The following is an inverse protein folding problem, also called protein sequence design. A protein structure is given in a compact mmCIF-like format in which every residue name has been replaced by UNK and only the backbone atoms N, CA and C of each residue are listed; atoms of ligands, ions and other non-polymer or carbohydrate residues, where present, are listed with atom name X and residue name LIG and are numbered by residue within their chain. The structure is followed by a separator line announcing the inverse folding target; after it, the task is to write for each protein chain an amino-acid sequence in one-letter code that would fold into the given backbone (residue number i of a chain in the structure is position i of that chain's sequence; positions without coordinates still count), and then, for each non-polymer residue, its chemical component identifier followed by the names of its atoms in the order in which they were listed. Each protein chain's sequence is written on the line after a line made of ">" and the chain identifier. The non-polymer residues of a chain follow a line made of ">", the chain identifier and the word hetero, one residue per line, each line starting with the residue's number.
data_IF_684028063269
#
_entry.id   IF_684028063269
#
_cell.length_a   1.000
_cell.length_b   1.000
_cell.length_c   1.000
_cell.angle_alpha   90.00
_cell.angle_beta   90.00
_cell.angle_gamma   90.00
#
_symmetry.space_group_name_H-M   'P 1'
#
loop_
_entity.id
_entity.type
_entity.pdbx_description
1 polymer ?
#
# COMPACT_ATOMS: atom_id res chain seq x y z
N UNK A 1 -17.42 52.23 -57.44
CA UNK A 1 -17.32 50.95 -57.13
C UNK A 1 -16.84 50.42 -56.15
N UNK A 2 -15.22 51.24 -56.57
CA UNK A 2 -13.96 50.81 -55.59
C UNK A 2 -13.98 50.64 -54.32
N UNK A 3 -15.01 51.90 -53.87
CA UNK A 3 -14.69 52.18 -52.00
C UNK A 3 -16.09 50.63 -51.52
N UNK A 4 -16.53 49.96 -52.20
CA UNK A 4 -16.81 49.17 -51.59
C UNK A 4 -16.52 48.19 -51.15
N UNK A 5 -15.90 47.18 -51.55
CA UNK A 5 -15.08 46.43 -51.77
C UNK A 5 -14.08 46.28 -50.84
N UNK A 6 -13.28 47.74 -50.55
CA UNK A 6 -12.26 47.82 -49.63
C UNK A 6 -12.91 47.85 -48.13
N UNK A 7 -14.14 48.12 -48.29
CA UNK A 7 -15.04 47.82 -46.64
C UNK A 7 -15.00 46.70 -46.67
N UNK A 8 -15.89 45.49 -47.46
CA UNK A 8 -16.09 44.16 -47.05
C UNK A 8 -14.47 43.31 -46.67
N UNK A 9 -13.39 43.81 -47.38
CA UNK A 9 -12.24 42.99 -47.13
C UNK A 9 -11.79 43.28 -45.27
N UNK A 10 -12.08 44.50 -44.73
CA UNK A 10 -11.66 45.04 -44.05
C UNK A 10 -12.82 44.70 -42.83
N UNK A 11 -14.03 44.39 -42.86
CA UNK A 11 -14.90 43.75 -41.98
C UNK A 11 -14.92 42.11 -41.98
N UNK A 12 -14.60 41.57 -42.86
CA UNK A 12 -13.74 39.87 -42.81
C UNK A 12 -12.61 40.02 -42.08
N UNK A 13 -11.59 40.76 -42.23
CA UNK A 13 -10.48 40.53 -41.41
C UNK A 13 -10.48 40.84 -39.95
N UNK A 14 -11.81 41.63 -39.58
CA UNK A 14 -11.96 42.26 -38.29
C UNK A 14 -12.97 40.86 -38.01
N UNK A 15 -13.73 40.31 -38.37
CA UNK A 15 -14.68 39.33 -37.90
C UNK A 15 -13.22 38.15 -37.18
N UNK A 16 -12.24 38.02 -38.79
CA UNK A 16 -11.43 36.56 -38.14
C UNK A 16 -10.49 36.88 -37.34
N UNK A 17 -10.21 38.33 -36.75
CA UNK A 17 -8.82 39.17 -35.64
C UNK A 17 -9.99 38.37 -34.47
N UNK A 18 -11.51 38.89 -34.60
CA UNK A 18 -12.09 38.71 -33.29
C UNK A 18 -13.05 37.31 -32.92
N UNK A 19 -12.67 36.44 -33.76
CA UNK A 19 -12.71 35.23 -33.88
C UNK A 19 -11.27 34.25 -32.98
N UNK A 20 -10.30 34.41 -33.62
CA UNK A 20 -9.22 34.65 -33.42
C UNK A 20 -8.59 34.96 -31.94
N UNK A 21 -9.31 35.75 -31.22
CA UNK A 21 -9.66 36.48 -29.61
C UNK A 21 -9.94 35.43 -28.90
N UNK A 22 -11.31 35.38 -29.76
CA UNK A 22 -12.79 34.32 -28.88
C UNK A 22 -11.82 33.31 -28.76
N UNK A 23 -11.08 32.60 -29.45
CA UNK A 23 -10.72 31.36 -29.49
C UNK A 23 -9.29 31.22 -28.54
N UNK A 24 -8.20 32.22 -28.50
CA UNK A 24 -7.07 32.66 -28.07
C UNK A 24 -8.06 32.87 -26.18
N UNK A 25 -9.12 33.49 -25.87
CA UNK A 25 -9.43 33.45 -24.43
C UNK A 25 -10.14 31.94 -24.41
N UNK A 26 -11.08 31.33 -24.79
CA UNK A 26 -11.81 30.18 -24.41
C UNK A 26 -9.94 29.25 -23.88
N UNK A 27 -9.21 29.25 -24.62
CA UNK A 27 -8.16 28.04 -24.86
C UNK A 27 -7.73 28.37 -23.89
N UNK A 28 -7.09 29.70 -23.31
CA UNK A 28 -7.07 30.17 -21.89
C UNK A 28 -7.40 30.13 -20.76
N UNK A 29 -8.61 30.00 -21.13
CA UNK A 29 -9.68 29.27 -20.05
C UNK A 29 -9.39 28.12 -19.44
N UNK A 30 -9.09 26.83 -20.76
CA UNK A 30 -9.75 25.79 -20.82
C UNK A 30 -7.73 25.32 -20.17
N UNK A 31 -6.61 26.05 -20.57
CA UNK A 31 -5.91 25.71 -19.85
C UNK A 31 -5.29 26.14 -18.35
N UNK A 32 -6.04 27.32 -18.27
CA UNK A 32 -6.22 27.50 -16.67
C UNK A 32 -7.03 26.39 -15.88
N UNK A 33 -8.26 26.15 -15.99
CA UNK A 33 -9.04 25.21 -15.64
C UNK A 33 -8.34 23.56 -15.11
N UNK A 34 -7.32 23.21 -16.59
CA UNK A 34 -6.40 22.27 -15.91
C UNK A 34 -5.80 22.04 -15.60
N UNK A 35 -5.00 23.44 -15.14
CA UNK A 35 -3.84 23.87 -14.33
C UNK A 35 -4.08 23.56 -12.86
N UNK A 36 -5.69 24.12 -12.41
CA UNK A 36 -6.28 23.91 -11.29
C UNK A 36 -6.91 22.71 -10.80
N UNK A 37 -7.44 21.53 -11.93
CA UNK A 37 -7.69 20.55 -11.49
C UNK A 37 -6.39 19.48 -10.95
N UNK A 38 -5.41 19.95 -12.09
CA UNK A 38 -3.79 19.55 -11.12
C UNK A 38 -3.77 19.42 -9.96
N UNK A 39 -3.54 20.75 -9.66
CA UNK A 39 -3.40 21.03 -8.04
C UNK A 39 -4.17 20.40 -6.98
N UNK A 40 -5.52 20.56 -7.59
CA UNK A 40 -6.24 19.72 -6.72
C UNK A 40 -5.89 18.24 -6.65
N UNK A 41 -5.89 17.69 -8.11
CA UNK A 41 -5.53 16.35 -7.47
C UNK A 41 -3.99 16.14 -7.33
N UNK A 42 -3.26 17.24 -6.86
CA UNK A 42 -1.73 16.72 -6.29
C UNK A 42 -2.23 17.09 -4.63
N UNK A 43 -3.33 17.45 -4.56
CA UNK A 43 -3.61 17.74 -3.07
C UNK A 43 -4.34 16.68 -2.70
N UNK A 44 -5.31 15.90 -2.84
CA UNK A 44 -5.87 14.97 -2.99
C UNK A 44 -5.69 13.76 -2.58
N UNK A 45 -4.55 13.52 -4.07
CA UNK A 45 -3.45 12.50 -3.84
C UNK A 45 -2.20 12.58 -2.95
N UNK A 46 -2.21 13.73 -2.34
CA UNK A 46 -0.94 13.69 -1.09
C UNK A 46 -0.82 12.66 0.02
N UNK A 47 0.21 11.99 0.14
CA UNK A 47 -0.01 11.44 1.77
C UNK A 47 1.25 11.78 2.43
N UNK A 48 0.73 12.18 3.55
CA UNK A 48 -0.21 12.41 4.56
C UNK A 48 -0.82 13.92 4.14
N UNK A 49 -2.34 13.73 3.88
CA UNK A 49 -2.98 15.16 3.65
C UNK A 49 -3.08 15.91 4.83
N UNK A 50 -2.70 17.23 4.89
CA UNK A 50 -2.99 17.87 6.20
C UNK A 50 -4.73 18.52 6.09
N UNK A 51 -4.98 18.87 7.48
CA UNK A 51 -6.17 19.10 7.02
C UNK A 51 -6.43 21.38 7.01
N UNK A 52 -5.16 21.72 7.33
CA UNK A 52 -5.11 22.92 6.83
C UNK A 52 -4.87 23.59 5.04
N UNK A 53 -4.83 22.34 4.68
CA UNK A 53 -5.11 22.16 3.10
C UNK A 53 -6.29 22.36 2.97
N UNK A 54 -7.41 21.84 3.63
CA UNK A 54 -8.87 21.95 2.81
C UNK A 54 -9.27 22.82 2.32
N UNK A 55 -8.94 24.29 3.16
CA UNK A 55 -9.79 25.09 3.25
C UNK A 55 -9.00 26.12 1.70
N UNK A 56 -8.05 25.90 0.99
CA UNK A 56 -7.25 26.24 0.17
C UNK A 56 -7.69 25.08 -1.28
N UNK A 57 -7.74 24.04 -0.61
CA UNK A 57 -8.90 22.69 -1.45
C UNK A 57 -10.42 23.18 -1.77
N UNK A 58 -11.05 23.77 -0.74
CA UNK A 58 -12.30 24.38 -1.31
C UNK A 58 -12.22 25.62 -1.99
N UNK A 59 -11.31 26.74 -2.12
CA UNK A 59 -11.00 27.38 -3.20
C UNK A 59 -10.70 27.03 -4.57
N UNK A 60 -10.11 26.64 -4.44
CA UNK A 60 -9.43 25.62 -5.81
C UNK A 60 -11.12 25.09 -6.43
N UNK A 61 -11.96 24.24 -5.49
CA UNK A 61 -12.73 23.94 -5.60
C UNK A 61 -13.88 24.76 -6.34
N UNK A 62 -14.19 26.09 -6.06
CA UNK A 62 -14.80 27.16 -5.93
C UNK A 62 -14.45 27.56 -7.68
N UNK A 63 -13.28 28.14 -7.95
CA UNK A 63 -12.62 28.36 -8.70
C UNK A 63 -12.96 27.41 -10.32
N UNK A 64 -12.57 26.07 -9.96
CA UNK A 64 -13.01 25.13 -10.71
C UNK A 64 -14.58 24.95 -11.60
N UNK A 65 -15.26 25.22 -10.64
CA UNK A 65 -16.65 25.25 -10.95
C UNK A 65 -16.62 26.36 -11.67
N UNK A 66 -16.47 27.51 -11.05
CA UNK A 66 -16.46 28.97 -12.15
C UNK A 66 -15.82 29.07 -13.40
N UNK A 67 -14.88 28.09 -13.44
CA UNK A 67 -14.16 28.01 -14.99
C UNK A 67 -15.02 26.90 -15.53
N UNK A 68 -15.48 25.75 -15.29
CA UNK A 68 -16.71 24.90 -16.07
C UNK A 68 -18.00 25.55 -16.38
N UNK A 69 -18.71 26.23 -15.60
CA UNK A 69 -19.62 27.14 -16.02
C UNK A 69 -19.44 27.89 -17.03
N UNK A 70 -18.41 28.71 -17.12
CA UNK A 70 -18.31 29.58 -18.00
C UNK A 70 -17.79 28.92 -19.51
N UNK A 71 -17.10 27.65 -19.30
CA UNK A 71 -17.28 27.35 -21.04
C UNK A 71 -17.64 26.10 -21.07
N UNK A 72 -18.96 25.42 -20.29
CA UNK A 72 -19.77 24.45 -20.31
C UNK A 72 -21.10 24.53 -19.44
N UNK A 73 -21.88 25.94 -18.78
CA UNK A 73 -22.80 25.79 -18.66
C UNK A 73 -23.88 24.47 -18.28
N UNK A 74 -23.89 24.43 -19.34
CA UNK A 74 -24.93 23.11 -19.43
C UNK A 74 -24.22 21.83 -19.24
N UNK A 75 -23.21 21.43 -18.99
CA UNK A 75 -22.43 20.14 -18.61
C UNK A 75 -21.89 19.74 -16.96
N UNK A 76 -23.08 20.14 -16.12
CA UNK A 76 -22.78 19.42 -15.10
C UNK A 76 -22.99 18.15 -15.12
N UNK A 77 -21.76 17.46 -14.71
CA UNK A 77 -22.31 16.01 -14.41
C UNK A 77 -22.23 15.52 -13.01
N UNK A 78 -22.64 14.50 -11.85
CA UNK A 78 -22.56 14.21 -11.08
C UNK A 78 -20.75 13.51 -11.00
N UNK A 79 -19.64 13.63 -11.68
CA UNK A 79 -18.43 13.73 -11.44
C UNK A 79 -17.67 14.90 -11.15
N UNK A 80 -18.52 16.27 -11.37
CA UNK A 80 -17.74 17.39 -11.64
C UNK A 80 -18.56 17.75 -10.06
N UNK A 81 -19.50 17.31 -9.94
CA UNK A 81 -20.15 17.82 -8.58
C UNK A 81 -19.22 17.41 -7.66
N UNK A 82 -19.22 16.08 -7.39
CA UNK A 82 -18.43 15.63 -6.54
C UNK A 82 -16.57 16.38 -6.36
N UNK A 83 -15.96 16.37 -7.53
CA UNK A 83 -15.14 17.08 -7.55
C UNK A 83 -14.85 18.91 -6.65
N UNK A 84 -16.21 18.96 -6.88
CA UNK A 84 -16.36 20.60 -6.10
C UNK A 84 -16.79 20.05 -4.91
N UNK A 85 -16.70 19.45 -4.24
CA UNK A 85 -17.34 18.94 -2.49
C UNK A 85 -15.44 17.91 -2.09
N UNK A 86 -14.69 17.76 -2.47
CA UNK A 86 -13.60 17.01 -1.86
C UNK A 86 -13.24 17.79 -0.94
N UNK A 87 -13.61 18.63 -0.70
CA UNK A 87 -12.74 18.94 0.81
C UNK A 87 -13.67 18.85 2.21
N UNK A 88 -14.85 19.23 1.59
CA UNK A 88 -16.26 18.34 2.40
C UNK A 88 -15.79 16.30 3.04
N UNK A 89 -16.03 15.99 2.05
CA UNK A 89 -15.40 14.60 1.66
C UNK A 89 -14.39 13.88 2.58
N UNK A 90 -13.19 14.58 2.30
CA UNK A 90 -12.17 14.42 2.61
C UNK A 90 -12.14 14.63 4.41
N UNK A 91 -12.55 16.02 4.82
CA UNK A 91 -12.65 16.11 6.32
C UNK A 91 -13.68 15.19 6.86
N UNK A 92 -14.64 14.37 6.48
CA UNK A 92 -16.02 13.58 6.97
C UNK A 92 -15.08 12.16 7.00
N UNK A 93 -14.67 11.80 5.84
CA UNK A 93 -14.33 10.61 5.85
C UNK A 93 -12.74 10.47 5.23
N UNK A 94 -11.95 11.35 5.52
CA UNK A 94 -10.36 10.90 5.13
C UNK A 94 -10.10 11.04 3.85
N UNK A 95 -8.84 10.92 3.55
CA UNK A 95 -8.01 10.82 2.10
C UNK A 95 -8.74 9.80 1.57
N UNK A 96 -8.74 10.22 -0.28
CA UNK A 96 -9.51 9.61 -1.51
C UNK A 96 -8.82 7.99 -1.77
N UNK A 97 -7.52 8.09 -1.40
CA UNK A 97 -6.98 7.11 -1.82
C UNK A 97 -6.98 5.69 -0.81
N UNK A 98 -7.83 6.02 0.52
CA UNK A 98 -8.36 5.08 1.37
C UNK A 98 -9.22 4.08 0.83
N UNK A 99 -10.29 5.08 0.31
CA UNK A 99 -11.57 4.34 -0.39
C UNK A 99 -12.01 4.34 -1.81
N UNK A 100 -11.00 4.57 -2.49
CA UNK A 100 -10.88 4.74 -3.82
C UNK A 100 -10.99 3.07 -4.70
N UNK A 101 -11.69 3.03 -5.34
CA UNK A 101 -11.58 1.72 -6.11
C UNK A 101 -10.53 0.93 -7.21
N UNK A 102 -9.46 1.99 -7.67
CA UNK A 102 -8.16 1.66 -8.20
C UNK A 102 -7.40 0.06 -7.37
N UNK A 103 -7.44 0.03 -6.62
CA UNK A 103 -6.84 -1.07 -5.66
C UNK A 103 -7.44 -2.54 -6.16
N UNK A 104 -8.57 -2.36 -6.13
CA UNK A 104 -9.45 -3.69 -6.54
C UNK A 104 -9.35 -3.75 -8.14
N UNK A 105 -9.75 -2.73 -8.73
CA UNK A 105 -8.84 -2.49 -10.12
C UNK A 105 -7.49 -3.37 -10.53
N UNK A 106 -6.85 -2.71 -9.94
CA UNK A 106 -5.65 -3.24 -10.01
C UNK A 106 -5.39 -5.10 -9.59
N UNK A 107 -6.36 -5.02 -8.51
CA UNK A 107 -5.98 -6.77 -8.46
C UNK A 107 -7.13 -7.40 -9.52
N UNK A 108 -8.27 -7.13 -10.16
CA UNK A 108 -8.59 -7.86 -11.34
C UNK A 108 -8.16 -7.88 -12.23
N UNK A 109 -6.73 -7.12 -12.74
CA UNK A 109 -5.71 -7.76 -13.60
C UNK A 109 -5.18 -8.82 -13.59
N UNK A 110 -4.66 -8.98 -12.45
CA UNK A 110 -4.37 -10.31 -11.57
C UNK A 110 -5.01 -11.37 -12.43
N UNK A 111 -6.22 -10.94 -11.94
CA UNK A 111 -7.51 -11.97 -12.22
C UNK A 111 -7.62 -12.42 -13.14
N UNK A 112 -7.79 -11.70 -14.28
CA UNK A 112 -7.76 -11.30 -15.64
C UNK A 112 -6.89 -11.92 -16.49
N UNK A 113 -5.16 -12.19 -16.38
CA UNK A 113 -4.13 -12.38 -16.62
C UNK A 113 -4.34 -13.91 -16.65
N UNK A 114 -4.34 -14.23 -15.14
CA UNK A 114 -4.54 -15.74 -14.63
C UNK A 114 -5.72 -16.42 -15.72
N UNK A 115 -6.64 -15.97 -15.67
CA UNK A 115 -7.87 -16.42 -16.60
C UNK A 115 -7.73 -16.89 -17.80
N UNK A 116 -7.33 -16.03 -18.79
CA UNK A 116 -6.33 -16.09 -20.06
C UNK A 116 -5.69 -17.16 -19.73
N UNK A 117 -4.42 -17.09 -19.13
CA UNK A 117 -3.38 -18.26 -19.19
C UNK A 117 -3.98 -19.32 -18.66
N UNK A 118 -4.83 -19.85 -17.81
CA UNK A 118 -5.29 -21.44 -17.30
C UNK A 118 -5.86 -22.19 -18.21
N UNK A 119 -6.45 -21.53 -19.57
CA UNK A 119 -7.22 -22.18 -20.53
C UNK A 119 -8.33 -23.11 -20.07
N UNK A 120 -8.91 -22.95 -19.23
CA UNK A 120 -10.00 -23.94 -17.99
C UNK A 120 -11.08 -22.73 -17.80
N UNK A 121 -12.23 -23.23 -18.96
CA UNK A 121 -13.61 -22.36 -18.49
C UNK A 121 -14.74 -22.74 -18.19
N UNK A 122 -14.50 -24.18 -17.46
CA UNK A 122 -15.28 -24.79 -16.35
C UNK A 122 -16.39 -24.16 -15.26
N UNK A 123 -14.71 -23.96 -14.56
CA UNK A 123 -14.88 -23.13 -13.22
C UNK A 123 -13.95 -22.15 -13.09
N UNK A 124 -14.21 -21.15 -14.11
CA UNK A 124 -13.04 -20.14 -13.87
C UNK A 124 -12.63 -19.38 -12.23
N UNK A 125 -14.00 -19.37 -11.69
CA UNK A 125 -14.33 -18.55 -10.27
C UNK A 125 -13.20 -19.42 -9.37
N UNK A 126 -13.46 -20.86 -9.34
CA UNK A 126 -13.13 -21.61 -8.36
C UNK A 126 -11.61 -21.45 -8.45
N UNK A 127 -11.05 -21.98 -9.81
CA UNK A 127 -9.46 -22.16 -10.06
C UNK A 127 -8.57 -20.85 -9.58
N UNK A 128 -9.28 -19.48 -10.13
CA UNK A 128 -8.78 -18.56 -9.41
C UNK A 128 -8.80 -18.26 -8.05
N UNK A 129 -9.68 -18.49 -7.08
CA UNK A 129 -9.98 -18.30 -5.99
C UNK A 129 -8.77 -19.26 -5.25
N UNK A 130 -8.72 -20.38 -5.70
CA UNK A 130 -7.92 -21.52 -5.29
C UNK A 130 -6.53 -20.89 -5.48
N UNK A 131 -6.25 -20.43 -6.39
CA UNK A 131 -4.66 -20.27 -7.25
C UNK A 131 -4.83 -18.72 -6.14
N UNK A 132 -5.57 -17.98 -6.24
CA UNK A 132 -5.39 -16.68 -5.06
C UNK A 132 -4.67 -17.04 -3.55
N UNK A 133 -5.51 -18.13 -3.36
CA UNK A 133 -5.71 -18.72 -1.58
C UNK A 133 -3.36 -19.17 -1.72
N UNK A 134 -2.98 -20.46 -2.54
CA UNK A 134 -2.00 -20.50 -2.65
C UNK A 134 -0.60 -18.92 -2.73
N UNK A 135 -1.24 -18.40 -3.84
CA UNK A 135 -0.46 -16.87 -3.94
C UNK A 135 -0.09 -16.73 -2.32
N UNK A 136 -1.36 -16.32 -1.34
CA UNK A 136 -0.93 -15.61 -0.14
C UNK A 136 -0.50 -16.58 0.65
N UNK A 137 -1.24 -17.86 0.78
CA UNK A 137 -0.09 -18.78 1.50
C UNK A 137 1.23 -18.54 1.51
N UNK A 138 1.90 -18.31 -0.08
CA UNK A 138 3.64 -18.56 -0.23
C UNK A 138 3.83 -17.14 -0.15
N UNK A 139 2.87 -16.07 -0.12
CA UNK A 139 3.29 -14.52 0.50
C UNK A 139 3.19 -14.68 2.12
N UNK A 140 2.61 -14.69 2.78
CA UNK A 140 2.36 -14.84 4.20
C UNK A 140 3.81 -16.00 4.94
N UNK A 141 4.50 -16.93 3.87
CA UNK A 141 4.96 -18.09 4.59
C UNK A 141 6.62 -17.25 4.94
N UNK A 142 6.66 -16.17 3.73
CA UNK A 142 8.16 -15.67 3.33
C UNK A 142 7.75 -14.12 4.34
N UNK A 143 6.55 -13.82 4.92
CA UNK A 143 6.80 -12.84 6.14
C UNK A 143 7.62 -13.03 7.64
N UNK A 144 8.67 -12.70 7.77
CA UNK A 144 9.21 -12.81 9.02
C UNK A 144 8.38 -12.43 10.18
N UNK A 145 7.15 -11.41 9.86
CA UNK A 145 6.22 -11.09 10.93
C UNK A 145 5.64 -11.78 11.68
N UNK A 146 5.14 -13.07 10.52
CA UNK A 146 4.44 -14.19 10.96
C UNK A 146 4.98 -15.60 11.55
N UNK A 147 6.61 -15.33 11.20
CA UNK A 147 7.05 -16.53 12.14
C UNK A 147 7.23 -16.71 13.53
N UNK A 148 6.00 -16.97 14.22
CA UNK A 148 6.29 -16.22 15.48
C UNK A 148 7.29 -18.06 16.11
N UNK A 149 8.29 -18.16 15.75
CA UNK A 149 8.79 -19.10 16.19
C UNK A 149 10.42 -18.90 16.39
N UNK A 150 10.84 -19.58 17.07
CA UNK A 150 12.45 -19.36 17.83
C UNK A 150 13.05 -20.15 16.73
N UNK A 151 14.09 -19.13 15.80
CA UNK A 151 15.12 -19.38 14.53
C UNK A 151 16.65 -19.26 15.47
N UNK A 152 17.07 -20.49 15.56
CA UNK A 152 18.82 -21.30 15.92
C UNK A 152 19.78 -20.73 14.50
N UNK A 153 20.44 -20.46 14.30
CA UNK A 153 21.50 -20.54 13.42
C UNK A 153 22.87 -21.11 13.78
N UNK A 154 23.50 -22.18 13.42
CA UNK A 154 24.78 -22.98 13.65
C UNK A 154 24.56 -23.21 14.82
N UNK A 155 24.07 -24.69 15.14
CA UNK A 155 24.10 -24.98 16.70
C UNK A 155 24.63 -25.69 16.26
N UNK A 156 26.30 -25.87 17.57
CA UNK A 156 27.07 -26.70 18.15
C UNK A 156 26.47 -27.38 19.65
N UNK A 157 26.46 -28.55 19.33
CA UNK A 157 26.10 -29.02 20.62
C UNK A 157 27.72 -29.19 21.67
N UNK A 158 27.36 -28.27 23.00
CA UNK A 158 28.17 -28.52 23.92
C UNK A 158 27.94 -29.08 24.94
N UNK A 159 29.59 -29.19 25.89
CA UNK A 159 28.96 -29.67 27.39
C UNK A 159 29.26 -28.74 28.41
N UNK A 160 28.08 -29.04 29.27
CA UNK A 160 28.39 -27.83 30.37
C UNK A 160 29.65 -27.67 31.10
N UNK A 161 30.62 -28.79 30.90
CA UNK A 161 31.85 -28.46 31.44
C UNK A 161 33.21 -27.24 30.44
N UNK A 162 32.51 -27.08 29.31
CA UNK A 162 32.83 -26.21 28.27
C UNK A 162 32.84 -24.86 28.41
N UNK A 163 31.19 -24.70 29.14
CA UNK A 163 30.78 -23.50 28.84
C UNK A 163 32.07 -22.19 30.39
N UNK A 164 31.60 -21.25 29.83
CA UNK A 164 32.40 -20.15 31.05
C UNK A 164 31.91 -20.29 32.21
N UNK A 165 32.83 -20.12 33.32
CA UNK A 165 32.18 -20.27 34.86
C UNK A 165 31.28 -19.53 35.16
N UNK A 166 31.25 -18.38 35.20
CA UNK A 166 29.74 -17.41 35.17
C UNK A 166 28.34 -17.77 34.69
N UNK A 167 28.58 -18.05 33.00
CA UNK A 167 27.70 -18.77 32.41
C UNK A 167 27.01 -20.19 33.59
N UNK A 168 27.91 -20.92 33.92
CA UNK A 168 27.83 -22.23 34.66
C UNK A 168 27.11 -21.51 35.83
N UNK A 169 27.38 -20.95 36.44
CA UNK A 169 27.25 -20.64 38.02
C UNK A 169 25.99 -19.89 37.82
N UNK A 170 24.97 -19.21 36.62
CA UNK A 170 24.06 -18.85 36.28
C UNK A 170 22.80 -19.71 35.83
N UNK A 171 23.36 -20.70 35.41
CA UNK A 171 22.86 -22.38 34.83
C UNK A 171 22.38 -22.89 35.95
N UNK A 172 23.01 -22.85 37.14
CA UNK A 172 22.87 -23.98 38.14
C UNK A 172 21.85 -23.01 39.07
N UNK A 173 22.25 -21.84 39.00
CA UNK A 173 21.03 -20.88 39.72
C UNK A 173 19.43 -21.04 39.48
N UNK A 174 19.72 -21.33 38.26
CA UNK A 174 18.73 -20.97 36.91
C UNK A 174 18.10 -22.53 37.39
N UNK A 175 17.82 -23.55 36.97
CA UNK A 175 17.85 -24.73 36.79
C UNK A 175 18.08 -25.91 37.61
N UNK A 176 18.94 -25.88 38.65
CA UNK A 176 19.36 -26.93 39.58
C UNK A 176 20.29 -27.41 39.00
N UNK A 177 21.59 -27.99 40.40
CA UNK A 177 22.59 -28.78 40.05
C UNK A 177 21.99 -30.20 39.07
N UNK A 178 20.85 -31.10 39.94
CA UNK A 178 20.36 -32.24 39.84
C UNK A 178 20.13 -32.44 37.94
N UNK A 179 19.50 -31.37 37.65
CA UNK A 179 18.69 -31.08 36.21
C UNK A 179 19.33 -31.38 35.10
N UNK A 180 20.84 -30.77 35.11
CA UNK A 180 22.10 -30.28 34.64
C UNK A 180 23.01 -31.18 34.23
N UNK A 181 22.73 -32.65 35.46
CA UNK A 181 23.70 -33.37 34.90
C UNK A 181 23.59 -34.57 34.56
N UNK A 182 21.87 -34.86 34.04
CA UNK A 182 22.28 -36.52 33.31
C UNK A 182 21.52 -36.67 32.33
N UNK A 183 20.94 -35.81 31.35
CA UNK A 183 20.20 -35.63 30.02
C UNK A 183 20.46 -33.89 29.14
N UNK A 184 21.04 -33.30 29.88
CA UNK A 184 20.22 -31.80 29.39
C UNK A 184 21.22 -31.69 28.37
N UNK A 185 20.93 -31.58 26.76
CA UNK A 185 21.83 -30.90 26.17
C UNK A 185 22.18 -29.66 25.82
N UNK A 186 23.19 -28.91 26.09
CA UNK A 186 23.47 -27.67 25.48
C UNK A 186 23.89 -27.38 24.46
N UNK A 187 23.36 -26.43 23.39
CA UNK A 187 23.52 -25.98 22.33
C UNK A 187 24.31 -24.56 22.74
N UNK A 188 25.56 -24.34 21.96
CA UNK A 188 25.53 -23.18 21.55
C UNK A 188 25.28 -22.30 20.07
N UNK A 189 24.83 -21.01 20.32
CA UNK A 189 24.15 -20.84 19.32
C UNK A 189 24.62 -19.31 18.44
N UNK A 190 25.23 -19.08 17.23
CA UNK A 190 25.81 -18.01 16.81
C UNK A 190 24.94 -16.64 17.13
N UNK A 191 23.26 -16.74 16.64
CA UNK A 191 22.37 -15.86 16.41
C UNK A 191 21.07 -16.50 17.06
N UNK A 192 20.63 -16.00 18.12
CA UNK A 192 19.13 -16.79 18.24
C UNK A 192 18.33 -15.56 18.28
N UNK A 193 16.88 -15.83 17.75
CA UNK A 193 15.75 -14.86 17.31
C UNK A 193 14.77 -15.17 18.14
N UNK A 194 14.90 -14.90 19.17
CA UNK A 194 13.07 -15.06 19.72
C UNK A 194 12.19 -13.63 19.64
N UNK A 195 10.89 -13.79 19.41
CA UNK A 195 10.26 -12.74 19.83
C UNK A 195 10.38 -11.60 18.58
N UNK A 196 11.27 -12.20 17.88
CA UNK A 196 11.80 -11.26 16.12
C UNK A 196 12.90 -10.03 16.92
N UNK A 197 13.62 -10.33 18.27
CA UNK A 197 14.74 -9.67 18.69
C UNK A 197 15.66 -10.52 18.37
N UNK A 198 16.82 -10.33 18.36
CA UNK A 198 17.97 -11.09 17.53
C UNK A 198 19.29 -10.77 18.75
N UNK A 199 19.14 -11.56 19.06
CA UNK A 199 20.61 -11.65 20.16
C UNK A 199 21.77 -12.50 19.18
N UNK A 200 23.14 -12.08 19.31
CA UNK A 200 24.05 -12.15 19.21
C UNK A 200 25.19 -12.73 19.52
N UNK A 201 26.60 -13.41 19.85
CA UNK A 201 27.02 -13.53 20.44
C UNK A 201 27.11 -14.78 21.60
N UNK A 202 27.47 -16.01 21.42
CA UNK A 202 27.98 -16.97 22.49
C UNK A 202 26.81 -17.72 23.39
N UNK A 203 25.61 -17.07 23.08
CA UNK A 203 24.43 -17.26 23.72
C UNK A 203 24.26 -19.06 24.13
N UNK A 204 24.10 -19.37 25.26
CA UNK A 204 23.60 -20.79 25.53
C UNK A 204 22.39 -21.33 25.63
N UNK A 205 21.76 -21.90 24.84
CA UNK A 205 20.82 -22.61 24.76
C UNK A 205 20.60 -23.80 25.49
N UNK A 206 19.82 -24.52 26.97
CA UNK A 206 19.54 -25.37 27.43
C UNK A 206 18.10 -25.77 26.91
N UNK A 207 18.28 -27.12 26.33
CA UNK A 207 16.57 -27.52 25.88
C UNK A 207 16.55 -28.58 26.76
N UNK A 208 15.68 -29.10 27.51
CA UNK A 208 15.37 -30.09 28.58
C UNK A 208 14.52 -30.91 28.06
N UNK A 209 14.57 -32.08 27.07
CA UNK A 209 13.52 -32.76 26.45
C UNK A 209 13.08 -33.91 27.53
N UNK A 210 12.00 -33.01 28.14
CA UNK A 210 10.87 -33.89 28.70
C UNK A 210 10.28 -34.93 27.60
N UNK A 211 10.83 -36.06 27.60
CA UNK A 211 10.36 -37.16 27.09
C UNK A 211 9.31 -37.32 28.32
N UNK A 212 8.26 -37.72 27.87
CA UNK A 212 6.88 -37.96 28.89
C UNK A 212 6.89 -39.74 28.63
N UNK A 213 6.71 -39.93 29.81
CA UNK A 213 7.34 -41.52 29.54
C UNK A 213 5.95 -41.50 29.36
N UNK A 214 5.25 -42.91 28.31
CA UNK A 214 4.39 -44.12 28.03
C UNK A 214 3.31 -44.13 27.64
N UNK A 215 2.75 -44.52 26.38
CA UNK A 215 1.81 -45.04 26.34
C UNK A 215 -0.01 -44.64 25.80
N UNK A 216 -0.43 -44.56 24.59
CA UNK A 216 -1.56 -44.32 24.62
C UNK A 216 -1.92 -45.64 23.77
N UNK A 217 -2.43 -46.88 24.35
CA UNK A 217 -2.72 -47.93 24.18
C UNK A 217 -4.14 -47.33 23.43
N UNK A 218 -4.10 -47.19 22.27
CA UNK A 218 -5.93 -47.19 21.81
C UNK A 218 -6.61 -48.42 21.52
N UNK A 219 -7.12 -49.38 22.89
CA UNK A 219 -7.88 -49.97 22.52
C UNK A 219 -9.58 -49.60 21.88
#
# INVERSE_FOLDING_TARGET
>A
MQKVLDGLDKTSIYRDKCIENILVEQLSITIYRLQVLREMVEIVLALPIRKSWLSYLKTLEIRFQCLLSALLPDKMSPKVHFCCEYSGIIRDFGPPVRYWCMRYEGRHFYFKKKALRTGNFKNISKTLATRNQYKHCLLLSKCKFLKLYSETSCVKQTKLSNCDGDVKQLLYEKFGIECLSSSTRILECQVLIHNHVSYKQNSVVVYDVIQSPSSITIT
#
